data_IF_703408423154
#
_entry.id   IF_703408423154
#
_cell.length_a   1.000
_cell.length_b   1.000
_cell.length_c   1.000
_cell.angle_alpha   90.00
_cell.angle_beta   90.00
_cell.angle_gamma   90.00
#
_symmetry.space_group_name_H-M   'P 1'
#
loop_
_entity.id
_entity.type
_entity.pdbx_description
1 polymer ?
#
# COMPACT_ATOMS: atom_id res chain seq x y z
N UNK A 1 -12.65 -21.81 -16.07
CA UNK A 1 -11.68 -22.02 -17.19
C UNK A 1 -10.53 -21.44 -17.12
N UNK A 2 -9.46 -21.76 -17.21
CA UNK A 2 -8.13 -21.62 -16.74
C UNK A 2 -7.70 -21.57 -18.19
N UNK A 3 -6.88 -20.27 -18.46
CA UNK A 3 -5.83 -20.12 -19.48
C UNK A 3 -4.72 -19.71 -19.28
N UNK A 4 -3.65 -21.44 -19.56
CA UNK A 4 -2.18 -21.27 -19.38
C UNK A 4 -1.49 -20.63 -20.76
N UNK A 5 -0.85 -19.18 -20.84
CA UNK A 5 -0.11 -18.85 -21.68
C UNK A 5 1.38 -19.22 -21.37
N UNK A 6 1.83 -20.10 -21.67
CA UNK A 6 3.74 -19.92 -22.07
C UNK A 6 4.30 -19.07 -23.06
N UNK A 7 4.47 -18.21 -22.73
CA UNK A 7 5.67 -17.44 -23.99
C UNK A 7 6.33 -16.26 -22.36
N UNK A 8 8.19 -17.24 -22.49
CA UNK A 8 8.93 -16.29 -22.54
C UNK A 8 9.25 -15.23 -20.86
N UNK A 9 10.32 -15.69 -21.12
CA UNK A 9 11.29 -15.64 -19.65
C UNK A 9 11.48 -13.34 -19.78
N UNK A 10 10.00 -13.12 -19.02
CA UNK A 10 10.59 -12.25 -17.71
C UNK A 10 10.03 -12.33 -16.70
N UNK A 11 10.88 -12.66 -15.12
CA UNK A 11 10.15 -13.20 -14.48
C UNK A 11 9.85 -11.77 -13.78
N UNK A 12 8.63 -11.33 -13.68
CA UNK A 12 7.99 -10.29 -13.11
C UNK A 12 6.92 -10.95 -12.11
N UNK A 13 7.42 -10.86 -11.13
CA UNK A 13 6.61 -11.10 -10.11
C UNK A 13 5.77 -10.20 -9.86
N UNK A 14 4.91 -10.37 -10.43
CA UNK A 14 3.12 -9.85 -10.45
C UNK A 14 3.01 -10.29 -9.09
N UNK A 15 3.68 -9.53 -7.81
CA UNK A 15 2.85 -10.06 -6.28
C UNK A 15 1.70 -9.50 -6.64
N UNK A 16 0.24 -10.84 -7.05
CA UNK A 16 -0.98 -10.59 -7.29
C UNK A 16 -1.20 -9.80 -5.51
N UNK A 17 -2.00 -9.02 -5.16
CA UNK A 17 -2.07 -8.21 -3.77
C UNK A 17 -3.71 -9.60 -4.00
N UNK A 18 -3.94 -10.69 -3.08
CA UNK A 18 -5.20 -11.11 -3.23
C UNK A 18 -6.32 -10.53 -3.16
N UNK A 19 -7.23 -10.77 -4.27
CA UNK A 19 -8.69 -9.84 -4.28
C UNK A 19 -9.27 -9.57 -3.26
N UNK A 20 -9.29 -10.81 -2.22
CA UNK A 20 -9.95 -10.80 -0.63
C UNK A 20 -9.06 -9.74 -0.20
N UNK A 21 -7.07 -9.33 -0.11
CA UNK A 21 -7.00 -8.39 0.64
C UNK A 21 -7.74 -6.56 0.76
N UNK A 22 -8.03 -6.70 -0.47
CA UNK A 22 -8.59 -5.44 -1.22
C UNK A 22 -9.74 -5.52 -0.06
N UNK A 23 -10.88 -6.29 0.02
CA UNK A 23 -12.04 -6.21 0.95
C UNK A 23 -11.02 -5.30 2.46
N UNK A 24 -10.36 -5.24 3.08
CA UNK A 24 -9.54 -4.60 4.03
C UNK A 24 -9.52 -3.57 4.41
N UNK A 25 -8.96 -2.76 2.53
CA UNK A 25 -8.55 -1.57 2.47
C UNK A 25 -10.20 -0.74 2.65
N UNK A 26 -10.16 -0.07 3.81
CA UNK A 26 -11.46 0.47 4.09
C UNK A 26 -11.17 2.05 3.68
N UNK A 27 -10.52 2.53 3.20
CA UNK A 27 -9.98 3.88 2.77
C UNK A 27 -9.24 4.00 1.06
N UNK A 28 -9.46 4.76 0.55
CA UNK A 28 -8.88 4.89 -1.19
C UNK A 28 -8.47 6.50 -1.55
N UNK A 29 -9.26 7.26 -0.82
CA UNK A 29 -8.91 8.42 -1.39
C UNK A 29 -9.18 9.24 0.44
N UNK A 30 -8.54 10.73 0.23
CA UNK A 30 -8.62 11.49 0.91
C UNK A 30 -8.69 10.73 2.44
N UNK A 31 -7.22 9.73 2.59
CA UNK A 31 -7.07 9.17 3.60
C UNK A 31 -6.56 9.94 5.22
N UNK A 32 -6.74 9.48 6.11
CA UNK A 32 -5.63 9.53 7.30
C UNK A 32 -4.06 9.02 6.82
N UNK A 33 -2.92 10.10 7.22
CA UNK A 33 -1.55 10.12 6.91
C UNK A 33 -1.58 8.38 7.76
N UNK A 34 -2.04 8.69 8.76
CA UNK A 34 -1.36 6.95 9.47
C UNK A 34 -2.63 5.76 8.95
N UNK A 35 -3.65 6.22 7.76
CA UNK A 35 -3.95 4.82 7.24
C UNK A 35 -3.18 4.38 6.04
N UNK A 36 -2.21 5.54 5.51
CA UNK A 36 -1.02 4.94 4.57
C UNK A 36 0.07 4.20 5.12
N UNK A 37 0.62 4.81 6.53
CA UNK A 37 1.62 4.26 7.33
C UNK A 37 1.29 2.57 7.63
N UNK A 38 -0.26 2.66 8.24
CA UNK A 38 -0.41 1.15 8.63
C UNK A 38 -0.57 0.27 7.16
N UNK A 39 -0.59 0.97 6.05
CA UNK A 39 -0.48 0.08 4.70
C UNK A 39 1.10 0.02 4.52
N UNK A 40 1.90 0.81 4.45
CA UNK A 40 3.19 0.43 4.45
C UNK A 40 3.79 -0.29 5.70
N UNK A 41 3.32 -0.32 6.67
CA UNK A 41 3.46 -0.96 7.78
C UNK A 41 3.52 -2.63 7.67
N UNK A 42 2.53 -3.01 6.94
CA UNK A 42 2.15 -4.43 6.63
C UNK A 42 2.48 -4.78 4.97
N UNK A 43 3.19 -3.69 4.41
CA UNK A 43 3.87 -3.93 3.49
C UNK A 43 3.23 -4.22 1.96
N UNK A 44 1.62 -3.26 2.09
CA UNK A 44 1.31 -3.21 0.97
C UNK A 44 1.85 -1.79 -0.08
N UNK A 45 2.16 -0.83 0.17
CA UNK A 45 2.50 -0.11 -0.09
C UNK A 45 4.32 -0.39 -0.69
N UNK A 46 3.80 -0.20 -1.94
CA UNK A 46 4.86 -0.06 -3.16
C UNK A 46 5.90 0.99 -2.81
N UNK A 47 5.51 2.23 -3.34
CA UNK A 47 6.20 3.39 -3.18
C UNK A 47 5.03 4.89 -2.67
N UNK A 48 5.18 5.83 -2.40
CA UNK A 48 4.67 6.89 -2.12
C UNK A 48 4.93 8.47 -2.87
N UNK A 49 4.49 8.84 -2.88
CA UNK A 49 5.25 10.30 -3.86
C UNK A 49 4.42 11.59 -2.79
N UNK A 50 4.56 12.40 -2.75
CA UNK A 50 3.96 13.85 -2.53
C UNK A 50 3.39 15.15 -3.61
N UNK A 51 2.06 14.97 -3.50
CA UNK A 51 1.12 15.34 -4.13
C UNK A 51 1.04 17.45 -3.89
N UNK A 52 0.83 17.99 -4.51
CA UNK A 52 0.62 20.03 -4.31
C UNK A 52 -0.81 19.47 -3.88
N UNK A 53 -2.07 20.11 -2.70
CA UNK A 53 -3.18 20.61 -3.05
C UNK A 53 -3.21 21.82 -3.33
N UNK A 54 -4.53 21.99 -3.12
CA UNK A 54 -5.08 23.49 -3.83
C UNK A 54 -4.78 24.77 -3.07
N UNK A 55 -4.59 24.80 -1.81
CA UNK A 55 -3.94 25.12 -0.75
C UNK A 55 -2.77 25.32 -0.50
N UNK A 56 -2.24 26.85 -0.75
CA UNK A 56 -0.66 26.60 -0.64
C UNK A 56 -0.22 26.21 0.65
N UNK A 57 0.66 25.64 0.91
CA UNK A 57 1.85 24.81 2.05
C UNK A 57 0.89 23.54 2.34
N UNK A 58 0.24 23.00 1.82
CA UNK A 58 -1.13 21.81 2.50
C UNK A 58 -0.13 20.98 1.19
N UNK A 59 -0.19 19.26 1.78
CA UNK A 59 0.42 18.45 0.14
C UNK A 59 -0.56 17.47 0.86
N UNK A 60 -0.52 16.45 -0.13
CA UNK A 60 -0.98 15.38 0.32
C UNK A 60 -0.23 13.65 -0.21
N UNK A 61 -0.26 12.95 0.17
CA UNK A 61 0.56 11.75 -0.15
C UNK A 61 -0.05 10.56 -0.70
N UNK A 62 0.60 10.37 -2.10
CA UNK A 62 0.37 9.42 -3.29
C UNK A 62 0.38 8.42 -2.94
N UNK A 63 0.33 6.88 -2.40
CA UNK A 63 0.98 5.80 -2.52
C UNK A 63 0.36 4.66 -3.23
N UNK A 64 1.29 4.19 -4.06
CA UNK A 64 0.80 3.14 -4.96
C UNK A 64 1.12 1.58 -3.61
N UNK A 65 -0.21 0.97 -4.16
CA UNK A 65 0.37 -0.40 -3.51
C UNK A 65 0.97 -1.46 -4.75
N UNK A 66 1.16 -2.37 -3.63
CA UNK A 66 1.93 -3.63 -4.61
C UNK A 66 0.63 -4.14 -5.49
N UNK A 67 -0.07 -4.09 -6.22
CA UNK A 67 -0.82 -4.32 -7.14
C UNK A 67 -1.19 -3.26 -7.78
N UNK A 68 -0.32 -2.26 -7.83
CA UNK A 68 -0.82 -0.92 -8.67
C UNK A 68 -2.10 -0.02 -8.51
N UNK A 69 -2.49 -0.67 -7.14
CA UNK A 69 -3.91 0.09 -7.17
C UNK A 69 -3.38 1.66 -6.58
N UNK A 70 -4.22 2.57 -6.19
CA UNK A 70 -3.95 4.06 -5.61
C UNK A 70 -4.53 4.41 -4.13
N UNK A 71 -3.79 4.63 -3.16
CA UNK A 71 -4.61 5.58 -2.29
C UNK A 71 -3.84 7.12 -1.84
N UNK A 72 -5.04 7.54 -1.26
CA UNK A 72 -4.12 9.28 -1.50
C UNK A 72 -5.32 9.66 0.12
N UNK A 73 -4.00 10.68 0.62
CA UNK A 73 -4.74 11.27 1.88
C UNK A 73 -5.18 12.48 1.78
N UNK A 74 -5.75 12.44 2.81
CA UNK A 74 -6.38 14.31 2.61
C UNK A 74 -5.34 15.43 2.73
N UNK A 75 -5.28 16.24 2.85
CA UNK A 75 -4.42 17.67 2.39
C UNK A 75 -4.35 18.03 4.12
N UNK A 76 -2.83 18.04 4.50
CA UNK A 76 -2.09 18.13 5.46
C UNK A 76 -0.88 19.05 5.48
N UNK A 77 -0.29 19.70 6.34
CA UNK A 77 0.43 20.91 6.34
C UNK A 77 2.06 20.10 5.80
N UNK A 78 2.10 20.94 5.16
CA UNK A 78 3.89 20.09 4.56
C UNK A 78 4.35 19.83 5.59
N UNK A 79 4.81 20.12 6.78
CA UNK A 79 5.77 19.49 7.66
C UNK A 79 4.97 18.18 8.32
N UNK A 80 3.66 17.59 8.15
CA UNK A 80 3.33 16.54 8.50
C UNK A 80 3.13 15.86 7.65
N UNK A 81 2.86 15.82 6.44
CA UNK A 81 3.12 14.97 5.20
C UNK A 81 4.43 14.70 5.10
N UNK A 82 5.79 15.57 5.63
CA UNK A 82 7.07 15.42 5.48
C UNK A 82 7.18 14.39 6.28
N UNK A 83 6.95 14.20 7.48
CA UNK A 83 7.31 13.43 8.65
C UNK A 83 6.54 12.34 8.50
N UNK A 84 5.15 11.98 7.83
CA UNK A 84 4.65 10.94 7.88
C UNK A 84 5.59 10.22 6.43
N UNK A 85 5.74 10.66 5.41
CA UNK A 85 6.75 10.36 4.03
C UNK A 85 7.42 9.96 4.74
N UNK A 86 8.39 10.26 5.99
CA UNK A 86 9.79 9.36 6.44
C UNK A 86 9.28 8.18 6.79
N UNK A 87 8.37 8.24 8.11
CA UNK A 87 8.22 7.04 8.33
C UNK A 87 7.64 5.80 7.05
N UNK A 88 6.58 6.09 6.86
CA UNK A 88 6.46 5.22 5.36
C UNK A 88 7.52 4.63 4.63
N UNK A 89 8.28 5.57 4.16
CA UNK A 89 9.36 5.06 3.05
C UNK A 89 10.74 3.95 4.31
N UNK A 90 10.81 4.52 5.96
CA UNK A 90 11.14 2.97 6.65
C UNK A 90 10.40 1.96 6.64
N UNK A 91 9.42 2.09 6.79
CA UNK A 91 8.22 0.54 6.36
C UNK A 91 8.49 0.17 5.39
N UNK A 92 8.77 0.41 4.20
CA UNK A 92 8.83 0.21 3.04
C UNK A 92 10.52 -0.20 2.81
N UNK A 93 11.23 0.40 3.29
CA UNK A 93 12.40 -0.30 3.00
C UNK A 93 12.52 -1.70 3.91
N UNK A 94 11.90 -1.50 5.23
CA UNK A 94 11.72 -2.87 6.25
C UNK A 94 11.23 -3.97 5.43
N UNK A 95 9.96 -3.68 4.73
CA UNK A 95 9.50 -5.00 3.81
C UNK A 95 10.52 -5.28 2.79
N UNK A 96 10.87 -4.35 2.02
CA UNK A 96 11.74 -4.72 1.15
C UNK A 96 12.89 -5.73 1.59
N UNK A 97 13.98 -5.24 2.62
CA UNK A 97 15.09 -5.95 3.00
C UNK A 97 14.52 -7.14 3.81
N UNK A 98 13.56 -7.59 4.10
CA UNK A 98 12.64 -8.95 4.68
C UNK A 98 12.47 -9.66 3.32
N UNK A 99 12.47 -8.84 2.02
CA UNK A 99 11.64 -9.75 1.35
C UNK A 99 10.10 -9.70 1.52
N UNK A 100 9.56 -9.34 2.32
CA UNK A 100 8.12 -8.73 2.90
C UNK A 100 6.82 -8.19 2.42
N UNK A 101 7.19 -7.41 1.63
CA UNK A 101 6.47 -6.40 0.52
C UNK A 101 5.61 -7.54 -0.29
N UNK A 102 4.37 -7.29 -0.36
CA UNK A 102 3.27 -7.93 -0.62
C UNK A 102 2.90 -9.06 -0.72
N UNK A 103 3.70 -9.73 0.61
CA UNK A 103 3.61 -11.27 1.27
C UNK A 103 2.12 -10.99 2.03
N UNK A 104 1.38 -10.26 2.40
CA UNK A 104 0.47 -10.66 3.55
C UNK A 104 -0.62 -11.70 3.13
N UNK A 105 -1.27 -11.93 4.02
CA UNK A 105 -1.84 -13.13 3.86
C UNK A 105 -3.02 -13.02 5.18
N UNK A 106 -4.36 -12.87 5.16
CA UNK A 106 -5.28 -13.24 6.08
C UNK A 106 -5.17 -14.52 6.46
N UNK A 107 -5.36 -14.59 8.02
CA UNK A 107 -6.02 -15.91 9.00
C UNK A 107 -6.99 -16.11 8.25
N UNK A 108 -6.91 -17.33 8.55
CA UNK A 108 -8.23 -18.22 8.22
C UNK A 108 -9.71 -17.64 8.90
N UNK A 109 -10.70 -17.34 8.44
CA UNK A 109 -12.12 -16.70 9.03
C UNK A 109 -12.32 -18.75 9.38
N UNK A 110 -11.89 -19.30 10.04
CA UNK A 110 -12.97 -20.37 10.75
C UNK A 110 -12.96 -20.53 12.38
N UNK A 111 -13.88 -19.76 12.30
CA UNK A 111 -14.78 -19.59 14.20
C UNK A 111 -15.38 -20.83 14.02
N UNK A 112 -14.58 -21.80 14.63
CA UNK A 112 -15.70 -23.41 15.08
C UNK A 112 -15.97 -22.80 16.41
N UNK A 113 -17.16 -22.61 16.31
CA UNK A 113 -17.95 -22.55 17.66
C UNK A 113 -17.81 -23.83 18.07
N UNK A 114 -16.95 -24.60 18.80
CA UNK A 114 -17.74 -25.75 19.54
C UNK A 114 -18.39 -25.48 20.82
#
# INVERSE_FOLDING_TARGET
MHYIVSTGTLSLMVVYVDEELRKYIVCWSNCTLRHIESLAMIGLVERVEVADCEKKGFKKLVARLVDGSIVDSSCYYTEEAAQSLRIINLYIGFARSRGQLGKVKIAGGEASLE
#
